data_IF_234757660813
#
_entry.id   IF_234757660813
#
_cell.length_a   1.000
_cell.length_b   1.000
_cell.length_c   1.000
_cell.angle_alpha   90.00
_cell.angle_beta   90.00
_cell.angle_gamma   90.00
#
_symmetry.space_group_name_H-M   'P 1'
#
loop_
_entity.id
_entity.type
_entity.pdbx_description
1 polymer ?
#
# COMPACT_ATOMS: atom_id res chain seq x y z
N UNK A 1 0.57 33.78 15.74
CA UNK A 1 1.43 33.85 14.74
C UNK A 1 1.73 32.81 13.88
N UNK A 2 0.67 32.59 12.95
CA UNK A 2 0.83 31.48 11.48
C UNK A 2 2.88 31.31 11.46
N UNK A 3 3.07 29.78 11.59
CA UNK A 3 4.24 29.85 10.85
C UNK A 3 3.95 29.46 9.61
N UNK A 4 5.56 29.94 8.84
CA UNK A 4 5.32 29.76 7.18
C UNK A 4 5.40 28.59 7.01
N UNK A 5 5.27 27.57 7.67
CA UNK A 5 5.53 25.95 7.81
C UNK A 5 3.78 25.60 7.40
N UNK A 6 3.30 26.74 8.62
CA UNK A 6 1.67 26.36 8.78
C UNK A 6 1.27 26.98 7.28
N UNK A 7 1.55 28.05 6.52
CA UNK A 7 1.31 28.55 5.58
C UNK A 7 1.65 27.03 4.06
N UNK A 8 2.41 26.85 4.27
CA UNK A 8 2.65 25.33 3.32
C UNK A 8 1.95 24.57 3.25
N UNK A 9 1.90 24.38 4.50
CA UNK A 9 0.98 22.84 5.28
C UNK A 9 -0.76 22.95 4.47
N UNK A 10 -1.11 24.38 4.82
CA UNK A 10 -2.65 25.00 4.38
C UNK A 10 -2.71 24.97 2.55
N UNK A 11 -1.46 25.53 2.01
CA UNK A 11 -1.94 25.51 0.84
C UNK A 11 -1.71 23.83 -0.37
N UNK A 12 -0.85 23.05 0.61
CA UNK A 12 -0.96 21.57 0.40
C UNK A 12 -2.56 21.21 0.36
N UNK A 13 -3.28 21.64 1.92
CA UNK A 13 -4.49 20.62 1.73
C UNK A 13 -5.19 21.30 1.25
N UNK A 14 -5.21 22.30 0.83
CA UNK A 14 -6.31 23.44 -0.61
C UNK A 14 -6.45 22.11 -1.49
N UNK A 15 -5.15 21.61 -2.02
CA UNK A 15 -4.35 21.68 -3.44
C UNK A 15 -5.18 20.33 -3.18
N UNK A 16 -5.00 19.34 -2.30
CA UNK A 16 -5.98 17.62 -1.79
C UNK A 16 -7.15 17.98 -2.14
N UNK A 17 -7.83 18.89 -1.37
CA UNK A 17 -9.37 19.43 -1.60
C UNK A 17 -9.63 19.39 -3.02
N UNK A 18 -9.28 20.36 -3.24
CA UNK A 18 -9.72 20.82 -5.06
C UNK A 18 -9.74 19.76 -6.18
N UNK A 19 -8.55 18.97 -5.72
CA UNK A 19 -8.53 17.66 -6.87
C UNK A 19 -9.38 16.69 -6.16
N UNK A 20 -9.59 16.34 -5.08
CA UNK A 20 -10.90 15.47 -4.83
C UNK A 20 -12.32 16.18 -4.98
N UNK A 21 -12.03 17.14 -5.67
CA UNK A 21 -13.39 17.55 -5.48
C UNK A 21 -13.80 18.26 -6.78
N UNK A 22 -12.97 18.19 -7.96
CA UNK A 22 -12.66 17.53 -9.28
C UNK A 22 -13.28 16.42 -9.60
N UNK A 23 -12.46 15.88 -8.23
CA UNK A 23 -12.77 14.18 -9.05
C UNK A 23 -14.34 13.83 -8.85
N UNK A 24 -14.71 14.39 -7.18
CA UNK A 24 -15.99 14.46 -6.84
C UNK A 24 -16.97 14.58 -8.14
N UNK A 25 -16.95 15.82 -8.56
CA UNK A 25 -17.56 16.56 -9.92
C UNK A 25 -17.60 15.46 -11.29
N UNK A 26 -16.72 15.08 -11.29
CA UNK A 26 -16.00 14.43 -12.67
C UNK A 26 -17.16 13.06 -12.43
N UNK A 27 -16.87 12.18 -11.37
CA UNK A 27 -17.60 11.13 -10.86
C UNK A 27 -19.11 11.38 -10.71
N UNK A 28 -19.79 12.79 -9.99
CA UNK A 28 -20.89 13.07 -10.66
C UNK A 28 -22.03 13.53 -11.62
N UNK A 29 -20.85 13.68 -12.76
CA UNK A 29 -21.14 14.47 -13.67
C UNK A 29 -21.10 12.93 -14.91
N UNK A 30 -20.76 11.92 -14.92
CA UNK A 30 -21.02 10.71 -15.28
C UNK A 30 -22.63 10.37 -15.29
N UNK A 31 -23.83 9.91 -16.51
CA UNK A 31 -24.69 9.81 -16.77
C UNK A 31 -24.66 8.29 -16.63
N UNK A 32 -25.04 8.47 -15.43
CA UNK A 32 -25.57 7.25 -14.35
C UNK A 32 -27.09 6.63 -13.87
N UNK A 33 -27.98 7.82 -14.68
CA UNK A 33 -29.12 7.82 -14.36
C UNK A 33 -29.83 6.64 -15.59
N UNK A 34 -29.13 5.78 -16.63
CA UNK A 34 -29.34 4.26 -17.14
C UNK A 34 -28.95 3.04 -16.44
N UNK A 35 -27.97 3.29 -15.11
CA UNK A 35 -27.98 2.04 -14.17
C UNK A 35 -28.14 2.02 -13.10
N UNK A 36 -28.43 0.69 -12.60
CA UNK A 36 -28.85 0.68 -11.20
C UNK A 36 -27.81 1.19 -10.32
N UNK A 37 -27.79 1.54 -8.94
CA UNK A 37 -27.02 2.10 -7.75
C UNK A 37 -26.99 0.96 -7.38
N UNK A 38 -25.64 0.73 -6.73
CA UNK A 38 -25.32 -0.23 -5.41
C UNK A 38 -26.31 0.31 -4.47
N UNK A 39 -27.15 0.90 -4.19
CA UNK A 39 -28.11 1.61 -3.21
C UNK A 39 -29.36 0.70 -3.71
N UNK A 40 -29.74 1.01 -5.42
CA UNK A 40 -31.13 0.38 -5.25
C UNK A 40 -31.12 -1.20 -5.83
N UNK A 41 -29.41 -1.93 -5.59
CA UNK A 41 -29.73 -3.10 -5.78
C UNK A 41 -29.97 -4.16 -4.09
N UNK A 42 -30.08 -3.07 -3.24
CA UNK A 42 -30.69 -3.53 -1.76
C UNK A 42 -29.61 -4.66 -1.56
N UNK A 43 -27.92 -4.29 -1.57
CA UNK A 43 -27.38 -5.52 -0.86
C UNK A 43 -27.44 -5.16 0.56
N UNK A 44 -27.20 -6.10 1.36
CA UNK A 44 -26.90 -6.00 2.90
C UNK A 44 -25.73 -6.20 3.31
N UNK A 45 -24.80 -7.45 2.24
CA UNK A 45 -23.73 -8.43 2.61
C UNK A 45 -22.52 -7.99 1.63
N UNK A 46 -21.66 -7.47 2.02
CA UNK A 46 -20.39 -7.84 0.97
C UNK A 46 -19.57 -9.04 1.57
N UNK A 47 -19.45 -9.96 0.82
CA UNK A 47 -18.40 -11.07 0.52
C UNK A 47 -17.04 -10.93 -0.39
N UNK A 48 -16.14 -10.51 0.00
CA UNK A 48 -14.68 -10.42 -0.75
C UNK A 48 -13.45 -11.31 -0.90
N UNK A 49 -13.97 -11.79 -1.95
CA UNK A 49 -12.69 -12.65 -2.17
C UNK A 49 -11.20 -12.52 -2.60
N UNK A 50 -9.77 -12.73 -2.01
CA UNK A 50 -8.67 -12.00 -2.33
C UNK A 50 -8.61 -10.49 -2.34
N UNK A 51 -9.04 -10.22 -0.66
CA UNK A 51 -9.32 -8.90 -0.29
C UNK A 51 -8.08 -8.00 -0.54
N UNK A 52 -6.35 -8.58 -0.73
CA UNK A 52 -5.47 -8.38 -0.90
C UNK A 52 -5.56 -7.52 -2.39
N UNK A 53 -6.32 -7.65 -2.96
CA UNK A 53 -6.10 -6.96 -4.63
C UNK A 53 -6.70 -5.60 -4.02
N UNK A 54 -7.43 -5.03 -3.06
CA UNK A 54 -7.70 -4.20 -2.78
C UNK A 54 -6.94 -3.11 -1.69
N UNK A 55 -5.73 -3.65 -1.58
CA UNK A 55 -4.98 -3.31 -0.48
C UNK A 55 -4.32 -1.18 -1.11
N UNK A 56 -4.81 -1.07 -2.08
CA UNK A 56 -4.11 0.26 -2.56
C UNK A 56 -5.24 1.00 -2.32
N UNK A 57 -5.42 1.51 -1.11
CA UNK A 57 -6.70 2.24 -0.47
C UNK A 57 -5.88 3.92 -0.19
N UNK A 58 -6.68 4.63 -1.23
CA UNK A 58 -5.64 6.41 -0.72
C UNK A 58 -6.05 6.90 0.53
N UNK A 59 -4.72 7.46 1.65
CA UNK A 59 -5.00 7.77 2.67
C UNK A 59 -4.27 9.27 3.25
N UNK A 60 -4.54 9.95 3.17
CA UNK A 60 -3.60 11.38 3.66
C UNK A 60 -2.24 11.13 4.79
N UNK A 61 -1.32 11.63 4.67
CA UNK A 61 -0.26 11.35 5.35
C UNK A 61 0.64 12.74 5.03
N UNK A 62 1.46 12.76 6.59
CA UNK A 62 2.22 13.64 6.31
C UNK A 62 3.78 13.10 5.55
N UNK A 63 4.07 11.65 5.72
CA UNK A 63 4.97 10.45 5.49
C UNK A 63 5.28 10.00 4.13
N UNK A 64 4.54 10.60 3.18
CA UNK A 64 4.49 10.30 1.70
C UNK A 64 5.71 10.35 1.26
N UNK A 65 6.63 10.64 1.62
CA UNK A 65 8.29 10.69 1.03
C UNK A 65 8.81 9.93 1.74
N UNK A 66 8.53 8.81 2.55
CA UNK A 66 9.00 7.85 3.26
C UNK A 66 9.10 6.60 2.39
N UNK A 67 10.13 5.57 2.33
CA UNK A 67 10.14 4.61 1.41
C UNK A 67 9.20 3.84 2.31
N UNK A 68 8.59 2.84 1.82
CA UNK A 68 7.40 1.66 2.44
C UNK A 68 6.11 2.53 2.47
N UNK A 69 5.98 3.74 2.33
CA UNK A 69 4.39 4.67 2.70
C UNK A 69 3.89 4.17 1.12
N UNK A 70 3.30 3.58 0.77
CA UNK A 70 2.72 3.88 -0.85
C UNK A 70 1.47 4.43 -0.40
N UNK A 71 1.29 5.68 -0.92
CA UNK A 71 -0.20 6.33 -1.03
C UNK A 71 -0.88 5.57 -2.34
N UNK A 72 -0.88 4.56 -2.82
CA UNK A 72 -1.83 4.23 -3.85
C UNK A 72 -3.36 4.78 -3.59
N UNK A 73 -3.48 5.34 -4.51
CA UNK A 73 -5.19 5.68 -5.24
C UNK A 73 -6.02 4.94 -6.17
N UNK A 74 -6.05 3.70 -5.87
CA UNK A 74 -6.36 2.68 -6.51
C UNK A 74 -8.25 3.19 -6.99
N UNK A 75 -8.91 3.60 -7.79
CA UNK A 75 -9.66 3.89 -8.36
C UNK A 75 -10.79 2.23 -7.36
N UNK A 76 -10.68 1.50 -8.00
CA UNK A 76 -11.03 0.07 -6.82
C UNK A 76 -11.28 -0.17 -5.50
N UNK A 77 -10.32 0.47 -4.73
CA UNK A 77 -10.00 0.79 -3.51
C UNK A 77 -11.29 1.53 -2.89
N UNK A 78 -11.16 2.98 -3.38
CA UNK A 78 -12.05 4.07 -2.80
C UNK A 78 -13.53 3.84 -3.47
N UNK A 79 -13.57 2.76 -4.81
CA UNK A 79 -15.25 2.78 -4.58
C UNK A 79 -15.86 0.93 -3.96
N UNK A 80 -14.45 0.72 -3.02
CA UNK A 80 -14.61 -0.44 -2.23
C UNK A 80 -15.27 -0.13 -1.10
N UNK A 81 -14.40 0.82 -0.91
CA UNK A 81 -14.18 2.16 0.53
C UNK A 81 -16.23 2.52 0.71
N UNK A 82 -16.15 3.14 -0.44
CA UNK A 82 -17.80 3.72 -0.25
C UNK A 82 -18.69 2.62 0.02
N UNK A 83 -18.62 1.19 -0.76
CA UNK A 83 -19.86 0.77 -0.43
C UNK A 83 -19.40 0.44 0.68
N UNK A 84 -18.60 0.09 1.33
CA UNK A 84 -18.96 -0.40 2.59
C UNK A 84 -18.90 0.39 3.76
N UNK A 85 -18.66 1.52 3.40
CA UNK A 85 -19.20 2.57 4.44
C UNK A 85 -20.76 2.29 4.13
N UNK A 86 -20.99 2.72 3.05
CA UNK A 86 -22.76 2.61 3.02
C UNK A 86 -23.58 1.43 3.77
N UNK A 87 -22.39 0.61 3.33
CA UNK A 87 -22.97 -1.12 4.41
C UNK A 87 -23.28 -0.68 6.13
N UNK A 88 -22.12 0.06 6.51
CA UNK A 88 -22.06 0.43 8.02
C UNK A 88 -22.50 1.85 8.38
N UNK A 89 -23.25 2.57 7.32
CA UNK A 89 -24.32 2.99 7.64
C UNK A 89 -25.90 2.38 7.97
N UNK A 90 -26.36 1.57 7.26
CA UNK A 90 -27.30 0.78 7.06
C UNK A 90 -27.75 -0.30 8.02
N UNK A 91 -26.53 -1.00 8.00
CA UNK A 91 -26.80 -1.84 8.73
C UNK A 91 -25.89 -1.49 10.39
N UNK A 92 -25.36 -0.90 10.56
CA UNK A 92 -24.00 -0.34 11.64
C UNK A 92 -22.58 -0.98 11.69
N UNK A 93 -21.67 -0.10 12.08
CA UNK A 93 -20.38 -0.71 11.79
C UNK A 93 -20.25 -2.06 12.30
N UNK A 94 -18.62 -2.61 11.40
CA UNK A 94 -18.73 -4.14 11.74
C UNK A 94 -19.54 -5.34 11.26
N UNK A 95 -20.70 -4.91 10.54
CA UNK A 95 -21.81 -5.87 10.36
C UNK A 95 -21.82 -5.82 8.18
N UNK A 96 -22.04 -7.05 8.31
CA UNK A 96 -22.25 -7.45 6.70
C UNK A 96 -21.20 -7.01 5.86
N UNK A 97 -19.91 -6.91 6.23
CA UNK A 97 -18.69 -7.40 5.45
C UNK A 97 -17.44 -8.12 5.84
N UNK A 98 -17.30 -9.48 4.80
CA UNK A 98 -16.24 -10.07 5.05
C UNK A 98 -15.51 -10.77 4.43
N UNK A 99 -13.89 -10.00 4.28
CA UNK A 99 -13.16 -10.22 3.36
C UNK A 99 -12.50 -11.71 4.17
N UNK A 100 -12.06 -12.58 2.53
CA UNK A 100 -10.80 -13.76 2.32
C UNK A 100 -9.94 -13.57 1.99
N UNK A 101 -8.90 -13.83 2.33
CA UNK A 101 -7.41 -13.60 1.63
C UNK A 101 -6.55 -14.61 1.83
N UNK A 102 -5.88 -15.79 0.97
CA UNK A 102 -4.34 -16.29 1.67
C UNK A 102 -3.24 -15.78 2.40
N UNK A 103 -3.30 -14.43 2.30
CA UNK A 103 -2.45 -13.76 1.96
C UNK A 103 -2.58 -12.12 3.34
N UNK A 104 -3.29 -11.87 4.32
CA UNK A 104 -3.87 -11.42 5.03
C UNK A 104 -2.49 -9.98 5.43
N UNK A 105 -1.23 -10.09 4.82
CA UNK A 105 -0.27 -9.00 4.90
C UNK A 105 0.65 -9.38 3.88
N UNK A 106 0.79 -8.94 2.80
CA UNK A 106 1.86 -9.17 1.80
C UNK A 106 3.23 -9.06 2.34
N UNK A 107 3.60 -7.67 2.45
CA UNK A 107 4.29 -6.77 3.17
C UNK A 107 4.67 -5.47 2.92
N UNK A 108 3.74 -4.75 3.75
CA UNK A 108 3.69 -3.50 3.62
C UNK A 108 2.59 -2.90 5.04
N UNK A 109 3.38 -2.05 6.00
CA UNK A 109 2.64 -2.10 7.54
C UNK A 109 1.48 -1.07 6.84
N UNK A 110 1.49 -0.58 5.28
CA UNK A 110 -0.15 0.25 5.08
C UNK A 110 -1.07 -0.47 4.94
N UNK A 111 -0.64 -1.96 4.65
CA UNK A 111 -1.89 -2.96 4.21
C UNK A 111 -2.53 -3.16 5.52
N UNK A 112 -1.59 -3.45 6.63
CA UNK A 112 -2.63 -3.51 7.65
C UNK A 112 -3.44 -2.67 8.52
N UNK A 113 -3.28 -1.28 8.23
CA UNK A 113 -3.84 0.12 8.39
C UNK A 113 -5.15 0.28 7.20
N UNK A 114 -4.91 -0.51 6.19
CA UNK A 114 -5.95 -0.61 4.96
C UNK A 114 -7.23 -1.77 5.52
N UNK A 115 -6.31 -2.49 5.94
CA UNK A 115 -7.71 -3.61 5.75
C UNK A 115 -8.60 -3.21 7.16
N UNK A 116 -7.69 -2.29 8.32
CA UNK A 116 -8.13 -2.27 9.75
C UNK A 116 -9.10 -1.13 9.51
N UNK A 117 -9.11 -0.23 8.53
CA UNK A 117 -10.14 1.13 7.94
C UNK A 117 -10.81 0.76 7.23
N UNK A 118 -11.05 -0.93 6.06
CA UNK A 118 -11.91 -1.47 5.93
C UNK A 118 -13.39 -2.39 7.14
N UNK A 119 -12.54 -3.03 8.10
CA UNK A 119 -13.20 -3.71 8.75
C UNK A 119 -13.46 -3.61 10.25
N UNK A 120 -12.56 -2.05 10.75
CA UNK A 120 -12.42 -1.97 11.78
C UNK A 120 -12.80 -0.14 12.24
N UNK A 121 -13.13 0.33 11.28
CA UNK A 121 -13.47 2.07 11.31
C UNK A 121 -13.61 2.32 13.18
N UNK A 122 -14.80 2.09 13.15
CA UNK A 122 -14.97 2.40 14.65
C UNK A 122 -14.04 2.34 15.88
N UNK A 123 -13.23 1.21 15.95
CA UNK A 123 -12.07 0.86 16.64
C UNK A 123 -11.12 2.06 16.36
N UNK A 124 -10.76 2.25 15.71
CA UNK A 124 -9.90 3.23 15.31
C UNK A 124 -10.27 4.61 15.40
N UNK A 125 -11.03 5.05 15.63
CA UNK A 125 -11.67 6.03 16.17
C UNK A 125 -11.55 6.04 17.61
N UNK A 126 -11.90 5.35 18.31
CA UNK A 126 -12.37 4.71 19.82
C UNK A 126 -10.63 5.21 20.38
N UNK A 127 -9.79 4.68 19.58
CA UNK A 127 -8.17 4.58 20.39
C UNK A 127 -7.49 6.18 19.59
N UNK A 128 -8.50 6.64 18.96
CA UNK A 128 -7.21 8.07 18.45
C UNK A 128 -6.17 7.39 17.37
N UNK A 129 -6.83 6.74 17.01
CA UNK A 129 -5.64 5.94 15.92
C UNK A 129 -6.35 6.06 14.25
N UNK A 130 -7.46 6.66 14.09
CA UNK A 130 -8.05 6.75 12.53
C UNK A 130 -7.19 6.97 11.67
N UNK A 131 -6.44 8.37 11.40
CA UNK A 131 -5.39 8.74 10.52
C UNK A 131 -4.30 7.91 10.70
N UNK A 132 -3.98 7.39 9.31
CA UNK A 132 -2.58 6.93 8.97
C UNK A 132 -1.42 7.65 10.08
N UNK A 133 -0.77 8.72 10.38
CA UNK A 133 -0.04 9.22 10.48
C UNK A 133 0.29 9.29 12.15
N UNK A 134 -1.02 8.88 12.66
CA UNK A 134 -1.58 8.52 14.16
C UNK A 134 -1.04 7.31 14.44
N UNK A 135 -1.75 6.41 13.70
CA UNK A 135 -1.51 4.46 13.44
C UNK A 135 -0.48 4.10 13.42
N UNK A 136 0.49 5.15 12.34
CA UNK A 136 1.82 5.16 11.90
C UNK A 136 2.98 5.28 13.40
N UNK A 137 2.25 6.05 14.30
CA UNK A 137 3.42 6.55 15.24
C UNK A 137 3.12 5.76 16.83
N UNK A 138 1.99 5.17 16.69
CA UNK A 138 1.53 3.91 17.40
C UNK A 138 2.15 2.55 17.24
N UNK A 139 1.99 2.35 16.26
CA UNK A 139 2.72 1.05 15.74
C UNK A 139 3.98 1.45 14.72
N UNK A 140 4.21 2.40 13.85
CA UNK A 140 5.42 2.28 13.05
C UNK A 140 6.82 2.88 13.56
N UNK A 141 7.41 2.53 13.38
CA UNK A 141 8.91 3.23 13.49
C UNK A 141 9.91 3.18 12.17
N UNK A 142 9.86 4.59 11.84
CA UNK A 142 11.03 4.79 10.95
C UNK A 142 12.40 4.32 10.72
N UNK A 143 12.95 4.04 10.16
CA UNK A 143 14.37 3.28 10.07
C UNK A 143 15.14 3.73 9.10
N UNK A 144 16.78 4.19 9.32
CA UNK A 144 17.41 4.70 8.22
C UNK A 144 17.84 3.37 8.08
N UNK A 145 17.90 2.76 6.29
CA UNK A 145 18.19 1.85 5.47
C UNK A 145 19.53 2.56 4.83
N UNK A 146 20.67 1.52 4.95
CA UNK A 146 21.68 1.93 3.57
C UNK A 146 21.24 0.75 2.72
N UNK A 147 20.78 1.58 1.52
CA UNK A 147 20.34 0.93 0.03
C UNK A 147 21.63 1.01 -1.18
N UNK A 148 21.80 0.46 -1.73
CA UNK A 148 22.45 0.55 -2.95
C UNK A 148 21.82 1.22 -3.52
N UNK A 149 22.21 2.12 -4.37
CA UNK A 149 21.12 2.87 -5.53
C UNK A 149 20.49 2.31 -7.05
N UNK A 150 20.43 2.71 -7.63
CA UNK A 150 19.60 2.32 -9.12
C UNK A 150 20.83 1.56 -9.85
N UNK A 151 22.47 2.46 -9.68
CA UNK A 151 23.19 2.00 -10.43
C UNK A 151 24.16 0.79 -9.75
N UNK A 152 23.74 0.19 -8.55
CA UNK A 152 24.07 -0.74 -8.16
C UNK A 152 26.02 -0.22 -7.26
N UNK A 153 26.16 0.39 -7.30
CA UNK A 153 27.91 1.01 -6.86
C UNK A 153 27.87 2.23 -5.84
N UNK A 154 26.49 3.02 -5.54
CA UNK A 154 26.37 3.86 -4.47
C UNK A 154 25.68 3.23 -3.40
N UNK A 155 26.49 3.77 -1.72
CA UNK A 155 25.40 3.43 -0.85
C UNK A 155 24.17 4.80 -0.48
N UNK A 156 23.16 4.60 -0.40
CA UNK A 156 22.53 5.92 -0.10
C UNK A 156 21.78 5.98 1.11
N UNK A 157 21.59 6.54 2.04
CA UNK A 157 20.61 6.52 3.48
C UNK A 157 19.66 6.96 3.17
N UNK A 158 18.58 6.09 3.04
CA UNK A 158 16.89 6.25 3.26
C UNK A 158 16.34 5.62 4.32
N UNK A 159 15.48 6.85 4.23
CA UNK A 159 14.28 6.23 5.52
C UNK A 159 13.29 5.20 5.08
N UNK A 160 13.19 4.53 5.86
CA UNK A 160 12.27 3.06 5.44
C UNK A 160 11.22 3.38 6.60
N UNK A 161 9.65 2.97 6.22
CA UNK A 161 8.96 2.62 6.83
C UNK A 161 8.94 0.78 7.23
N UNK A 162 9.43 0.19 8.12
CA UNK A 162 10.29 -0.70 8.47
C UNK A 162 9.54 -1.71 9.21
N UNK A 163 9.53 -1.09 10.61
CA UNK A 163 9.49 -1.91 11.71
C UNK A 163 8.34 -1.55 12.62
N UNK A 164 7.90 -2.62 13.16
CA UNK A 164 6.32 -3.04 14.05
C UNK A 164 7.11 -2.55 15.31
N UNK A 165 6.18 -1.28 16.19
CA UNK A 165 6.33 -0.93 17.50
C UNK A 165 5.14 -1.65 18.43
N UNK A 166 5.01 -1.78 19.22
CA UNK A 166 3.51 -2.59 20.13
C UNK A 166 3.08 -3.82 19.45
N UNK A 167 3.92 -4.94 18.71
CA UNK A 167 3.29 -5.97 17.80
C UNK A 167 2.18 -6.78 18.64
N UNK A 168 2.48 -6.77 19.87
CA UNK A 168 2.03 -7.61 20.97
C UNK A 168 0.16 -6.62 21.03
N UNK A 169 -0.07 -5.82 20.55
CA UNK A 169 -0.77 -4.81 20.59
C UNK A 169 -1.91 -4.67 19.44
N UNK A 170 -1.37 -4.20 18.52
CA UNK A 170 -1.30 -4.55 17.08
C UNK A 170 -1.51 -5.87 16.39
N UNK A 171 -1.59 -6.65 16.97
CA UNK A 171 -1.88 -8.25 16.59
C UNK A 171 -3.05 -8.23 17.70
N UNK A 172 -3.60 -7.85 18.78
CA UNK A 172 -4.63 -8.05 19.49
C UNK A 172 -5.97 -7.04 18.52
N UNK A 173 -5.67 -6.13 18.24
CA UNK A 173 -6.27 -5.04 17.71
C UNK A 173 -6.87 -5.42 16.02
N UNK A 174 -5.67 -6.24 15.50
CA UNK A 174 -6.19 -6.88 14.64
C UNK A 174 -7.04 -8.07 14.28
N UNK A 175 -6.96 -8.88 15.30
CA UNK A 175 -7.36 -10.24 15.58
C UNK A 175 -8.83 -9.82 15.97
N UNK A 176 -9.39 -8.67 16.41
CA UNK A 176 -10.92 -8.33 16.57
C UNK A 176 -11.67 -8.73 15.75
N UNK A 177 -11.20 -8.46 14.31
CA UNK A 177 -11.80 -8.77 13.02
C UNK A 177 -11.31 -9.30 12.08
N UNK A 178 -10.01 -10.26 12.55
CA UNK A 178 -9.73 -11.37 11.89
C UNK A 178 -9.36 -12.63 12.54
N UNK A 179 -9.88 -13.65 11.57
CA UNK A 179 -9.81 -15.02 11.73
C UNK A 179 -8.36 -15.71 10.88
N UNK A 180 -7.21 -16.10 11.91
CA UNK A 180 -6.02 -16.69 10.84
C UNK A 180 -5.77 -17.97 11.05
N UNK A 181 -6.13 -18.42 10.22
CA UNK A 181 -5.60 -20.08 10.32
C UNK A 181 -4.59 -20.45 9.42
N UNK A 182 -3.55 -20.72 10.15
CA UNK A 182 -2.36 -21.22 9.33
C UNK A 182 -2.39 -23.18 9.07
N UNK A 183 -0.63 -23.20 8.47
CA UNK A 183 -1.02 -23.99 7.78
C UNK A 183 -0.43 -25.02 9.42
N UNK A 184 -0.08 -24.79 10.06
CA UNK A 184 0.78 -25.62 11.06
C UNK A 184 -0.66 -25.47 12.28
N UNK A 185 -1.38 -24.85 12.33
CA UNK A 185 -2.96 -24.76 13.00
C UNK A 185 -4.24 -25.97 12.15
N UNK A 186 -3.76 -26.09 11.23
CA UNK A 186 -4.71 -27.43 10.57
C UNK A 186 -3.44 -28.36 10.23
N UNK A 187 -3.71 -29.56 10.62
CA UNK A 187 -3.33 -30.70 10.70
C UNK A 187 -3.35 -31.85 9.30
N UNK A 188 -3.36 -30.93 7.83
CA UNK A 188 -3.51 -31.38 6.98
C UNK A 188 -2.65 -32.20 6.24
N UNK A 189 -2.82 -33.54 5.45
CA UNK A 189 -2.02 -33.85 4.95
C UNK A 189 -1.60 -33.46 3.71
N UNK A 190 -0.37 -33.36 3.48
CA UNK A 190 0.43 -32.62 2.66
C UNK A 190 1.29 -33.43 1.78
N UNK A 191 1.66 -33.15 0.63
CA UNK A 191 3.15 -33.83 0.33
C UNK A 191 3.86 -33.50 1.28
N UNK A 192 5.07 -34.19 1.37
CA UNK A 192 6.39 -33.45 2.33
C UNK A 192 7.61 -33.25 1.25
N UNK A 193 8.27 -31.97 1.35
CA UNK A 193 9.22 -31.58 0.56
C UNK A 193 10.44 -32.68 0.97
N UNK A 194 11.06 -33.44 0.08
CA UNK A 194 12.52 -34.44 0.35
C UNK A 194 13.27 -34.05 1.38
N UNK A 195 13.60 -32.59 1.07
CA UNK A 195 14.41 -31.52 2.17
C UNK A 195 13.26 -31.23 3.50
N UNK A 196 12.84 -31.02 3.36
CA UNK A 196 11.73 -30.45 4.15
C UNK A 196 11.76 -29.04 4.39
N UNK A 197 12.42 -28.12 3.52
CA UNK A 197 12.32 -26.84 3.03
C UNK A 197 12.67 -26.44 1.48
N UNK A 198 12.75 -25.27 0.85
CA UNK A 198 12.78 -25.36 -0.49
C UNK A 198 14.28 -25.25 -0.74
N UNK A 199 14.58 -26.14 -2.15
CA UNK A 199 16.14 -25.75 -2.47
C UNK A 199 16.61 -24.38 -3.35
N UNK A 200 17.04 -23.57 -2.72
CA UNK A 200 17.40 -22.33 -3.21
C UNK A 200 18.38 -22.28 -4.43
N UNK A 201 18.12 -22.67 -5.88
CA UNK A 201 19.39 -22.92 -6.67
C UNK A 201 19.73 -22.01 -7.22
N UNK A 202 21.25 -21.56 -6.92
CA UNK A 202 22.22 -20.28 -6.97
C UNK A 202 22.29 -20.45 -8.54
N UNK A 203 22.13 -19.38 -9.45
CA UNK A 203 22.68 -19.81 -11.14
C UNK A 203 23.93 -18.71 -11.18
N UNK A 204 24.62 -18.87 -11.18
CA UNK A 204 25.98 -17.96 -11.64
C UNK A 204 25.04 -17.15 -12.78
N UNK A 205 25.15 -15.75 -12.89
CA UNK A 205 25.21 -14.78 -14.12
C UNK A 205 25.80 -15.22 -15.33
N UNK A 206 25.34 -15.41 -16.47
CA UNK A 206 26.27 -15.28 -18.04
C UNK A 206 27.25 -14.34 -17.77
N UNK A 207 28.46 -14.60 -19.13
CA UNK A 207 28.84 -12.90 -19.42
C UNK A 207 28.25 -11.76 -19.84
N UNK A 208 27.18 -12.32 -20.25
CA UNK A 208 26.38 -11.34 -21.68
C UNK A 208 25.40 -10.99 -20.79
N UNK A 209 24.81 -11.41 -19.39
CA UNK A 209 24.03 -10.55 -18.44
C UNK A 209 24.96 -9.96 -17.33
N UNK A 210 26.62 -9.91 -17.22
CA UNK A 210 27.24 -9.28 -16.79
C UNK A 210 27.48 -7.93 -17.35
N UNK A 211 27.59 -7.95 -18.40
CA UNK A 211 27.76 -7.05 -19.68
C UNK A 211 26.72 -5.61 -19.68
N UNK A 212 25.48 -6.83 -19.95
CA UNK A 212 24.01 -5.67 -19.77
C UNK A 212 24.42 -5.41 -18.57
N UNK A 213 24.54 -5.73 -17.46
CA UNK A 213 24.21 -5.03 -15.94
C UNK A 213 24.84 -4.16 -16.05
N UNK A 214 26.60 -4.10 -16.37
CA UNK A 214 27.65 -3.06 -16.36
C UNK A 214 27.21 -1.99 -17.19
N UNK A 215 26.36 -2.06 -18.71
CA UNK A 215 25.76 -1.39 -19.45
C UNK A 215 24.66 -0.51 -19.26
N UNK A 216 23.81 -1.09 -18.18
CA UNK A 216 22.12 -0.01 -17.73
C UNK A 216 23.51 0.52 -16.49
N UNK A 217 24.44 0.14 -15.90
CA UNK A 217 24.83 1.03 -14.65
C UNK A 217 25.87 2.73 -15.31
N UNK A 218 26.52 2.06 -16.19
CA UNK A 218 26.76 3.36 -16.98
C UNK A 218 26.16 4.71 -17.33
N UNK A 219 24.91 4.00 -18.27
CA UNK A 219 23.72 4.31 -18.58
C UNK A 219 22.62 5.02 -17.17
N UNK A 220 22.87 4.56 -16.37
CA UNK A 220 22.69 5.48 -15.10
C UNK A 220 23.31 6.28 -14.82
N UNK A 221 24.64 6.25 -14.72
CA UNK A 221 25.49 7.30 -14.25
C UNK A 221 25.53 8.67 -15.16
N UNK A 222 25.13 8.10 -16.59
CA UNK A 222 25.50 9.78 -17.97
C UNK A 222 24.22 10.58 -16.99
N UNK A 223 22.89 9.44 -16.80
CA UNK A 223 21.50 10.25 -16.64
C UNK A 223 21.83 11.20 -15.28
N UNK A 224 22.24 10.33 -14.40
CA UNK A 224 22.22 11.64 -13.13
C UNK A 224 23.37 12.63 -13.39
N UNK A 225 24.41 12.45 -14.01
CA UNK A 225 25.03 13.75 -14.62
C UNK A 225 24.69 14.45 -15.76
N UNK A 226 23.56 14.83 -15.92
CA UNK A 226 22.50 15.22 -16.37
C UNK A 226 23.35 15.19 -18.28
N UNK A 227 24.21 14.85 -18.83
CA UNK A 227 24.38 14.68 -19.69
C UNK A 227 23.59 13.93 -20.88
N UNK A 228 22.39 13.70 -20.28
CA UNK A 228 21.62 13.21 -21.60
C UNK A 228 20.37 13.64 -21.62
N UNK A 229 19.25 14.08 -22.62
CA UNK A 229 17.92 14.43 -22.37
C UNK A 229 16.91 13.47 -22.01
N UNK A 230 16.08 13.84 -20.44
CA UNK A 230 15.51 12.68 -20.19
C UNK A 230 14.39 12.32 -20.70
N UNK A 231 14.13 13.07 -22.10
CA UNK A 231 12.85 12.50 -23.13
C UNK A 231 13.53 11.29 -23.78
N UNK A 232 15.10 10.99 -24.09
CA UNK A 232 15.84 9.99 -24.93
C UNK A 232 15.97 8.83 -23.97
N UNK A 233 16.84 8.95 -22.62
CA UNK A 233 16.84 7.85 -21.77
C UNK A 233 16.76 8.71 -20.53
N UNK A 234 16.16 8.02 -19.45
CA UNK A 234 15.55 7.83 -18.09
C UNK A 234 15.60 7.05 -17.28
N UNK A 235 15.55 7.44 -15.91
CA UNK A 235 15.71 5.92 -14.84
C UNK A 235 14.62 4.90 -14.95
N UNK A 236 13.18 5.64 -15.58
CA UNK A 236 11.90 4.53 -15.40
C UNK A 236 12.35 3.62 -16.48
N UNK A 237 13.18 4.21 -17.89
CA UNK A 237 13.59 3.50 -18.99
C UNK A 237 14.29 1.94 -18.90
N UNK A 238 15.83 2.43 -17.86
CA UNK A 238 16.68 1.75 -17.59
C UNK A 238 16.37 0.51 -16.59
N UNK A 239 15.23 1.21 -15.49
CA UNK A 239 14.48 0.55 -14.68
C UNK A 239 13.48 -0.89 -15.59
N UNK A 240 13.18 -0.59 -16.25
CA UNK A 240 11.96 -1.62 -17.48
C UNK A 240 13.08 -2.28 -18.14
N UNK A 241 13.92 -1.96 -18.64
CA UNK A 241 14.62 -2.57 -19.06
C UNK A 241 15.78 -4.12 -18.55
N UNK A 242 16.22 -3.47 -16.94
CA UNK A 242 16.63 -4.07 -16.39
C UNK A 242 15.91 -5.34 -15.87
N UNK A 243 14.50 -5.39 -15.88
CA UNK A 243 13.75 -6.34 -15.47
C UNK A 243 13.29 -7.49 -16.98
N UNK A 244 13.88 -7.37 -17.61
CA UNK A 244 13.70 -8.46 -19.04
C UNK A 244 15.02 -9.02 -19.11
#
# INVERSE_FOLDING_TARGET
>A
MDSEEDRVSTRKLEKIKENLEARLKKLSSSNTEQFINFEQLGVDSLFLDEAHNYKNLFFKTKMGNIKGIQVGDAQRATNLLQKIQYLYEIRGEGKGVVFATGTPVSNSMVEVYTMQRYLQPQILKEHDIYFFDQWASTFGKIVNSLEVDVTGQNLQIEQRFAKFNNIPELSTLFRITSDVVTKDMINLPGPMLDTGKPIPVEVTPSSRVKEYISYLADRAKLIKTSKVDPKRDNMLKITTEGKK
#
